data_IF_594525368827
#
_entry.id   IF_594525368827
#
_cell.length_a   1.000
_cell.length_b   1.000
_cell.length_c   1.000
_cell.angle_alpha   90.00
_cell.angle_beta   90.00
_cell.angle_gamma   90.00
#
_symmetry.space_group_name_H-M   'P 1'
#
loop_
_entity.id
_entity.type
_entity.pdbx_description
1 polymer ?
#
# COMPACT_ATOMS: atom_id res chain seq x y z
N UNK A 1 0.30 -14.32 -12.75
CA UNK A 1 -1.00 -13.47 -13.27
C UNK A 1 -1.57 -13.00 -12.07
N UNK A 2 -2.21 -11.53 -12.41
CA UNK A 2 -3.35 -11.03 -11.37
C UNK A 2 -4.59 -11.59 -12.14
N UNK A 3 -5.10 -12.19 -10.99
CA UNK A 3 -6.54 -12.30 -11.46
C UNK A 3 -7.38 -11.40 -11.51
N UNK A 4 -8.37 -11.43 -12.69
CA UNK A 4 -9.29 -9.76 -13.19
C UNK A 4 -10.09 -9.89 -11.78
N UNK A 5 -10.67 -8.64 -11.66
CA UNK A 5 -11.59 -8.82 -10.46
C UNK A 5 -13.16 -9.19 -10.73
N UNK A 6 -13.67 -9.95 -10.13
CA UNK A 6 -15.00 -11.08 -10.60
C UNK A 6 -16.16 -9.99 -9.46
N UNK A 7 -16.36 -8.83 -10.21
CA UNK A 7 -17.31 -8.91 -9.50
C UNK A 7 -19.05 -9.43 -8.88
N UNK A 8 -19.15 -9.87 -9.94
CA UNK A 8 -20.31 -11.30 -9.60
C UNK A 8 -19.96 -12.32 -8.37
N UNK A 9 -18.50 -12.17 -8.10
CA UNK A 9 -18.02 -13.18 -6.81
C UNK A 9 -18.04 -11.83 -6.08
N UNK A 10 -18.03 -10.62 -5.53
CA UNK A 10 -17.41 -10.13 -4.58
C UNK A 10 -15.76 -9.76 -4.80
N UNK A 11 -15.13 -10.10 -5.46
CA UNK A 11 -13.39 -9.92 -5.65
C UNK A 11 -13.03 -8.62 -6.59
N UNK A 12 -12.93 -7.82 -5.37
CA UNK A 12 -12.31 -6.52 -6.31
C UNK A 12 -10.52 -6.36 -5.61
N UNK A 13 -10.30 -6.09 -6.94
CA UNK A 13 -8.59 -6.47 -6.76
C UNK A 13 -8.07 -4.95 -7.02
N UNK A 14 -7.69 -4.22 -6.45
CA UNK A 14 -7.27 -2.97 -6.65
C UNK A 14 -5.64 -3.26 -6.66
N UNK A 15 -4.79 -2.44 -7.47
CA UNK A 15 -3.35 -2.20 -7.70
C UNK A 15 -3.24 -0.75 -7.33
N UNK A 16 -1.94 -0.75 -6.42
CA UNK A 16 -1.55 0.65 -5.24
C UNK A 16 -0.42 0.81 -5.92
N UNK A 17 -0.04 2.17 -6.42
CA UNK A 17 1.84 2.37 -6.20
C UNK A 17 2.37 3.42 -5.26
N UNK A 18 3.14 3.10 -4.44
CA UNK A 18 3.57 3.54 -3.16
C UNK A 18 4.88 3.87 -3.64
N UNK A 19 5.71 5.55 -3.58
CA UNK A 19 6.85 5.98 -3.92
C UNK A 19 7.30 6.52 -2.19
N UNK A 20 8.25 5.66 -2.02
CA UNK A 20 9.03 5.79 -0.45
C UNK A 20 10.35 6.87 -1.05
N UNK A 21 10.33 8.52 -0.54
CA UNK A 21 11.40 9.41 -0.80
C UNK A 21 12.02 9.40 0.43
N UNK A 22 13.65 9.38 0.45
CA UNK A 22 13.73 9.97 1.89
C UNK A 22 14.92 11.32 1.52
N UNK A 23 13.85 12.47 2.39
CA UNK A 23 13.70 13.86 2.38
C UNK A 23 14.88 14.16 3.47
N UNK A 24 15.44 13.28 4.29
CA UNK A 24 16.10 13.49 5.42
C UNK A 24 17.64 13.49 5.06
N UNK A 25 18.47 14.14 6.16
CA UNK A 25 19.58 14.02 5.83
C UNK A 25 21.04 12.67 6.12
N UNK A 26 20.17 11.79 6.62
CA UNK A 26 20.62 10.52 6.99
C UNK A 26 19.98 9.12 5.90
N UNK A 27 20.45 8.17 5.48
CA UNK A 27 20.51 7.16 5.01
C UNK A 27 19.50 5.98 5.91
N UNK A 28 18.63 5.51 5.04
CA UNK A 28 17.50 5.16 6.47
C UNK A 28 17.29 3.87 5.45
N UNK A 29 16.79 2.51 6.05
CA UNK A 29 16.68 1.30 5.94
C UNK A 29 15.02 0.22 6.04
N UNK A 30 14.28 0.44 4.67
CA UNK A 30 12.96 0.23 5.51
C UNK A 30 13.42 -1.38 6.51
N UNK A 31 12.60 -1.61 7.52
CA UNK A 31 12.92 -3.11 7.47
C UNK A 31 11.76 -3.75 7.80
N UNK A 32 10.55 -3.06 7.91
CA UNK A 32 8.83 -4.25 8.10
C UNK A 32 8.05 -2.93 7.54
N UNK A 33 6.76 -3.33 7.46
CA UNK A 33 5.86 -2.44 6.75
C UNK A 33 4.28 -3.14 7.80
N UNK A 34 3.48 -2.30 8.12
CA UNK A 34 2.42 -2.75 9.39
C UNK A 34 1.15 -2.12 8.22
N UNK A 35 -0.01 -2.80 7.53
CA UNK A 35 -0.82 -2.47 6.74
C UNK A 35 -2.32 -2.71 7.69
N UNK A 36 -3.02 -1.52 7.79
CA UNK A 36 -4.35 -1.89 8.45
C UNK A 36 -5.28 -1.76 7.07
N UNK A 37 -6.35 -2.46 6.79
CA UNK A 37 -7.35 -2.50 5.76
C UNK A 37 -8.37 -2.33 6.30
N UNK A 38 -9.53 -1.69 5.99
CA UNK A 38 -10.78 -1.96 6.06
C UNK A 38 -11.72 -1.83 4.93
N UNK A 39 -12.36 -2.91 5.08
CA UNK A 39 -13.37 -3.34 3.82
C UNK A 39 -14.73 -2.32 3.95
N UNK A 40 -15.19 -2.21 2.83
CA UNK A 40 -17.03 -1.25 3.15
C UNK A 40 -17.97 -1.70 4.10
N UNK A 41 -17.26 -2.83 4.78
CA UNK A 41 -18.76 -3.49 5.63
C UNK A 41 -18.05 -3.15 6.80
N UNK A 42 -16.79 -2.42 7.14
CA UNK A 42 -16.04 -1.91 8.24
C UNK A 42 -15.37 -2.93 8.69
N UNK A 43 -15.18 -4.62 7.87
CA UNK A 43 -14.09 -5.44 8.64
C UNK A 43 -12.60 -4.99 8.50
N UNK A 44 -12.07 -4.86 9.43
CA UNK A 44 -10.63 -4.71 9.41
C UNK A 44 -9.70 -5.91 9.26
N UNK A 45 -8.79 -5.68 8.56
CA UNK A 45 -7.59 -6.82 8.02
C UNK A 45 -6.35 -6.27 8.67
N UNK A 46 -5.03 -7.17 8.97
CA UNK A 46 -3.69 -6.25 9.67
C UNK A 46 -3.09 -7.62 9.12
N UNK A 47 -1.87 -6.87 7.60
CA UNK A 47 -1.17 -7.34 7.63
C UNK A 47 0.19 -7.01 8.26
N UNK A 48 1.01 -7.62 8.91
CA UNK A 48 2.59 -7.42 8.98
C UNK A 48 3.40 -8.43 7.95
N UNK A 49 4.57 -7.60 7.95
CA UNK A 49 5.61 -8.40 7.22
C UNK A 49 7.21 -7.17 7.21
N UNK A 50 8.46 -8.38 6.66
CA UNK A 50 9.83 -7.66 6.27
C UNK A 50 9.09 -6.92 4.87
N UNK A 51 9.87 -5.94 4.81
CA UNK A 51 10.11 -5.29 3.78
C UNK A 51 8.75 -4.84 3.01
N UNK A 52 9.27 -5.26 1.47
CA UNK A 52 7.77 -4.39 0.70
C UNK A 52 8.30 -4.74 -0.77
N UNK A 53 7.76 -6.09 -0.77
CA UNK A 53 7.47 -6.70 -2.13
C UNK A 53 9.03 -7.32 -2.49
N UNK A 54 9.24 -8.06 -1.17
CA UNK A 54 10.34 -9.03 -1.13
C UNK A 54 11.80 -8.11 -1.22
N UNK A 55 11.42 -6.85 -0.53
CA UNK A 55 13.57 -5.88 -0.69
C UNK A 55 12.98 -5.26 0.66
N UNK A 56 13.87 -4.42 1.18
CA UNK A 56 14.01 -3.82 2.21
C UNK A 56 15.34 -2.77 1.50
N UNK A 57 14.38 -1.77 1.17
CA UNK A 57 14.99 -0.62 0.32
C UNK A 57 15.94 0.39 1.41
N UNK A 58 17.20 0.41 1.11
CA UNK A 58 18.25 1.31 1.65
C UNK A 58 18.38 2.41 1.05
N UNK A 59 17.96 3.59 1.51
CA UNK A 59 17.98 5.31 0.45
C UNK A 59 18.73 6.21 1.64
N UNK A 60 19.74 6.43 0.29
CA UNK A 60 20.08 7.65 1.18
C UNK A 60 19.36 8.92 0.88
N UNK A 61 19.82 10.07 1.10
CA UNK A 61 19.36 11.27 1.33
C UNK A 61 19.00 11.60 -0.57
N UNK A 62 17.64 12.38 -0.67
CA UNK A 62 17.27 12.52 -1.97
C UNK A 62 17.06 10.91 -2.95
N UNK A 63 17.58 9.68 -2.24
CA UNK A 63 16.77 8.76 -2.78
C UNK A 63 15.91 8.33 -2.63
N UNK A 64 15.10 7.55 -3.80
CA UNK A 64 13.37 6.83 -3.44
C UNK A 64 13.34 5.29 -4.03
N UNK A 65 12.61 4.79 -3.37
CA UNK A 65 12.20 3.48 -4.26
C UNK A 65 10.69 3.20 -4.08
N UNK A 66 9.99 2.78 -5.46
CA UNK A 66 8.51 2.77 -5.56
C UNK A 66 8.56 1.35 -5.87
N UNK A 67 7.21 0.62 -5.76
CA UNK A 67 6.97 -0.44 -5.85
C UNK A 67 5.31 -0.21 -5.77
N UNK A 68 4.87 -1.81 -6.60
CA UNK A 68 3.57 -1.64 -7.35
C UNK A 68 3.33 -3.15 -6.42
N UNK A 69 2.27 -3.15 -5.71
CA UNK A 69 1.24 -4.22 -5.02
C UNK A 69 0.06 -3.83 -5.75
N UNK A 70 -0.48 -5.00 -4.74
CA UNK A 70 -2.09 -4.99 -5.07
C UNK A 70 -3.26 -5.78 -3.64
N UNK A 71 -4.47 -5.42 -3.43
CA UNK A 71 -5.21 -5.24 -2.03
C UNK A 71 -6.88 -6.26 -2.65
N UNK A 72 -6.87 -7.44 -2.43
CA UNK A 72 -8.01 -7.84 -2.81
C UNK A 72 -8.77 -7.31 -1.51
N UNK A 73 -10.12 -6.77 -2.03
CA UNK A 73 -11.27 -6.61 -1.49
C UNK A 73 -12.68 -7.06 -1.51
N UNK A 74 -13.68 -7.89 -0.66
CA UNK A 74 -14.85 -8.26 -0.48
C UNK A 74 -15.83 -7.47 -0.82
N UNK A 75 -15.69 -5.98 -1.32
CA UNK A 75 -16.33 -4.83 -1.51
C UNK A 75 -15.55 -4.34 -2.23
N UNK A 76 -16.66 -3.47 -2.97
CA UNK A 76 -16.44 -2.52 -4.11
C UNK A 76 -15.15 -1.27 -3.36
N UNK A 77 -15.48 -0.72 -2.02
CA UNK A 77 -14.69 0.02 -1.39
C UNK A 77 -14.05 -0.48 -0.49
N UNK A 78 -12.66 0.47 0.05
CA UNK A 78 -12.12 0.06 1.33
C UNK A 78 -11.02 1.46 1.30
N UNK A 79 -10.45 1.12 2.39
CA UNK A 79 -8.97 1.72 3.12
C UNK A 79 -8.44 1.17 3.40
N UNK A 80 -6.97 1.75 3.41
CA UNK A 80 -5.01 1.01 3.61
C UNK A 80 -4.91 2.59 4.66
N UNK A 81 -4.54 2.09 5.55
CA UNK A 81 -3.58 2.79 6.34
C UNK A 81 -2.38 2.20 7.07
N UNK A 82 -1.30 2.29 7.50
CA UNK A 82 -0.31 1.76 7.95
C UNK A 82 0.66 2.60 8.49
N UNK A 83 1.44 1.43 8.70
CA UNK A 83 3.31 2.13 9.05
C UNK A 83 4.31 1.62 8.30
N UNK A 84 5.52 1.90 8.35
CA UNK A 84 6.79 1.65 8.00
C UNK A 84 7.67 1.27 9.43
N UNK A 85 8.38 0.63 9.41
CA UNK A 85 9.59 0.93 10.83
C UNK A 85 10.70 0.42 9.65
N UNK A 86 11.68 1.69 9.99
CA UNK A 86 13.02 2.34 9.37
C UNK A 86 14.35 1.91 10.75
N UNK A 87 15.24 2.11 10.27
CA UNK A 87 16.63 2.21 10.62
C UNK A 87 17.43 2.77 10.01
N UNK A 88 18.10 3.21 10.77
CA UNK A 88 19.05 4.34 10.62
C UNK A 88 20.81 4.19 10.42
N UNK A 89 21.38 4.04 9.99
CA UNK A 89 22.50 3.83 9.68
C UNK A 89 23.46 3.76 11.29
N UNK A 90 23.17 4.46 12.12
CA UNK A 90 23.64 4.42 13.32
C UNK A 90 22.97 3.99 14.74
N UNK A 91 21.77 3.02 13.89
CA UNK A 91 21.06 1.51 14.61
C UNK A 91 19.56 2.44 15.11
N UNK A 92 19.46 3.33 15.17
CA UNK A 92 18.57 4.50 15.61
C UNK A 92 17.21 3.74 14.51
N UNK A 93 16.15 3.10 14.96
CA UNK A 93 14.91 2.74 14.85
C UNK A 93 13.75 3.50 14.88
N UNK A 94 12.81 4.15 13.84
CA UNK A 94 12.19 4.67 14.29
C UNK A 94 11.04 4.59 13.15
N UNK A 95 9.07 5.45 13.10
CA UNK A 95 8.11 4.80 12.50
C UNK A 95 7.80 5.49 11.17
N UNK A 96 7.45 5.61 10.18
CA UNK A 96 6.64 6.43 9.83
C UNK A 96 5.23 5.81 8.68
N UNK A 97 4.19 7.06 9.44
CA UNK A 97 3.12 7.05 9.03
C UNK A 97 2.94 7.17 7.41
N UNK A 98 1.93 6.25 7.34
CA UNK A 98 1.36 6.14 5.92
C UNK A 98 -0.04 6.85 5.98
N UNK A 99 -0.11 7.76 5.26
CA UNK A 99 -1.84 8.09 5.90
C UNK A 99 -3.41 7.62 5.10
N UNK A 100 -4.02 7.73 5.68
CA UNK A 100 -5.36 6.93 4.94
C UNK A 100 -5.30 7.14 3.14
N UNK A 101 -5.51 6.07 2.63
CA UNK A 101 -5.85 6.05 1.19
C UNK A 101 -7.46 5.47 0.82
N UNK A 102 -8.12 5.57 -0.03
CA UNK A 102 -9.69 4.73 -0.65
C UNK A 102 -9.12 3.84 -1.16
N UNK A 103 -9.46 2.52 -1.69
CA UNK A 103 -9.67 1.53 -2.54
C UNK A 103 -10.70 2.09 -3.20
N UNK A 104 -11.09 2.22 -4.16
CA UNK A 104 -12.63 2.94 -5.17
C UNK A 104 -12.41 2.77 -6.46
N UNK A 105 -13.51 2.51 -7.50
CA UNK A 105 -13.70 2.20 -9.06
C UNK A 105 -13.57 3.79 -9.17
N UNK A 106 -12.18 4.09 -10.07
CA UNK A 106 -12.56 5.44 -10.77
C UNK A 106 -13.27 5.79 -11.58
N UNK A 107 -14.19 6.63 -11.30
CA UNK A 107 -15.25 7.49 -12.43
C UNK A 107 -14.55 7.39 -13.63
N UNK A 108 -14.09 6.47 -14.73
CA UNK A 108 -13.86 6.84 -16.18
C UNK A 108 -14.44 6.00 -16.87
N UNK A 109 -15.29 4.64 -16.42
CA UNK A 109 -16.35 3.69 -17.41
C UNK A 109 -18.00 3.63 -17.34
N UNK A 110 -17.80 4.62 -16.85
CA UNK A 110 -20.03 4.52 -15.83
C UNK A 110 -21.00 5.25 -17.44
N UNK A 111 -19.70 6.10 -18.84
CA UNK A 111 -20.66 6.33 -19.44
C UNK A 111 -20.86 5.43 -20.97
N UNK A 112 -20.76 4.42 -20.96
CA UNK A 112 -21.20 3.22 -21.88
C UNK A 112 -22.10 2.31 -22.00
N UNK A 113 -23.19 2.11 -21.30
CA UNK A 113 -24.26 1.22 -21.48
C UNK A 113 -25.33 1.69 -21.31
N UNK A 114 -25.92 3.00 -22.35
CA UNK A 114 -27.12 2.39 -22.60
C UNK A 114 -27.29 2.35 -23.82
N UNK A 115 -27.85 1.36 -24.39
CA UNK A 115 -28.06 1.01 -26.03
C UNK A 115 -29.23 0.01 -25.65
#
# INVERSE_FOLDING_TARGET
>A
MPQESDPDRSQYVYVYRIRIANEGARRARLLSRHWVIVDGHNKREEVIGEGVVGKQPDLGPGEFFEYKSYCPLPTEWGTMEGTYQFRTEDGHEFEVRIGRFFLAPTVENSLVADG
#
